data_IF_074840536176
#
_entry.id   IF_074840536176
#
_cell.length_a   1.000
_cell.length_b   1.000
_cell.length_c   1.000
_cell.angle_alpha   90.00
_cell.angle_beta   90.00
_cell.angle_gamma   90.00
#
_symmetry.space_group_name_H-M   'P 1'
#
loop_
_entity.id
_entity.type
_entity.pdbx_description
1 polymer ?
#
# COMPACT_ATOMS: atom_id res chain seq x y z
N UNK A 1 -19.76 -24.09 29.82
CA UNK A 1 -19.75 -23.41 28.26
C UNK A 1 -18.17 -21.87 28.75
N UNK A 2 -17.93 -21.51 29.82
CA UNK A 2 -17.38 -20.48 29.81
C UNK A 2 -15.36 -21.17 29.69
N UNK A 3 -15.16 -22.22 29.74
CA UNK A 3 -13.89 -22.89 30.17
C UNK A 3 -13.44 -22.74 28.38
N UNK A 4 -14.24 -22.76 27.28
CA UNK A 4 -14.24 -23.06 25.90
C UNK A 4 -13.82 -21.12 25.47
N UNK A 5 -14.53 -20.29 25.63
CA UNK A 5 -14.12 -19.25 25.73
C UNK A 5 -13.10 -18.36 26.13
N UNK A 6 -12.52 -18.66 26.80
CA UNK A 6 -11.57 -18.67 27.75
C UNK A 6 -10.07 -19.27 26.79
N UNK A 7 -10.19 -20.52 26.67
CA UNK A 7 -9.09 -21.29 25.53
C UNK A 7 -9.21 -20.74 24.75
N UNK A 8 -9.75 -20.13 23.62
CA UNK A 8 -10.25 -19.32 22.33
C UNK A 8 -9.26 -18.38 22.56
N UNK A 9 -9.57 -17.53 23.43
CA UNK A 9 -8.40 -15.95 23.75
C UNK A 9 -7.20 -15.94 24.28
N UNK A 10 -6.86 -17.21 25.06
CA UNK A 10 -5.22 -17.53 25.46
C UNK A 10 -4.78 -18.21 23.64
N UNK A 11 -5.36 -18.65 23.05
CA UNK A 11 -5.08 -19.10 21.75
C UNK A 11 -4.68 -18.44 20.95
N UNK A 12 -5.65 -17.25 20.87
CA UNK A 12 -5.50 -15.99 19.58
C UNK A 12 -4.45 -14.97 20.47
N UNK A 13 -3.64 -15.18 21.29
CA UNK A 13 -2.94 -14.30 22.07
C UNK A 13 -1.26 -14.87 21.76
N UNK A 14 -1.57 -16.15 22.16
CA UNK A 14 -0.08 -16.98 21.82
C UNK A 14 -0.08 -17.17 20.47
N UNK A 15 -0.91 -17.59 19.57
CA UNK A 15 -0.63 -17.09 17.82
C UNK A 15 -0.09 -15.87 17.40
N UNK A 16 -0.69 -14.99 17.86
CA UNK A 16 0.11 -13.25 17.28
C UNK A 16 1.27 -13.16 18.46
N UNK A 17 1.51 -13.48 19.36
CA UNK A 17 2.47 -13.32 19.99
C UNK A 17 3.75 -14.25 19.44
N UNK A 18 3.32 -15.22 18.91
CA UNK A 18 4.13 -16.33 18.39
C UNK A 18 4.52 -15.62 16.69
N UNK A 19 3.81 -15.02 15.61
CA UNK A 19 4.16 -14.84 14.69
C UNK A 19 4.84 -13.36 15.16
N UNK A 20 4.55 -12.43 15.99
CA UNK A 20 5.52 -11.14 16.41
C UNK A 20 6.45 -12.18 16.73
N UNK A 21 6.96 -12.74 17.38
CA UNK A 21 8.27 -13.15 18.10
C UNK A 21 9.20 -13.95 16.58
N UNK A 22 8.57 -14.73 15.74
CA UNK A 22 9.34 -15.20 14.63
C UNK A 22 9.72 -14.17 13.55
N UNK A 23 8.76 -13.04 13.28
CA UNK A 23 8.71 -11.78 13.19
C UNK A 23 9.94 -11.55 13.28
N UNK A 24 10.55 -10.87 14.43
CA UNK A 24 11.60 -10.36 15.12
C UNK A 24 12.60 -10.50 15.28
N UNK A 25 12.07 -12.28 15.38
CA UNK A 25 13.58 -12.89 15.52
C UNK A 25 14.50 -13.28 14.01
N UNK A 26 13.55 -13.63 13.30
CA UNK A 26 13.89 -12.95 11.75
C UNK A 26 15.03 -12.42 10.70
N UNK A 27 14.11 -10.74 11.74
CA UNK A 27 14.60 -9.18 11.21
C UNK A 27 16.03 -9.40 12.17
N UNK A 28 16.33 -9.86 13.26
CA UNK A 28 17.71 -9.75 14.03
C UNK A 28 18.20 -10.46 13.61
N UNK A 29 18.11 -11.76 13.16
CA UNK A 29 19.19 -12.89 12.40
C UNK A 29 19.66 -12.08 10.81
N UNK A 30 18.93 -11.71 9.85
CA UNK A 30 19.30 -10.73 9.07
C UNK A 30 20.30 -9.74 9.44
N UNK A 31 19.93 -8.84 10.32
CA UNK A 31 20.70 -7.99 10.76
C UNK A 31 22.61 -7.73 11.47
N UNK A 32 22.37 -9.29 12.39
CA UNK A 32 23.41 -10.07 13.17
C UNK A 32 24.28 -10.45 11.91
N UNK A 33 24.09 -11.45 10.92
CA UNK A 33 24.81 -11.70 9.59
C UNK A 33 25.00 -10.92 8.70
N UNK A 34 24.23 -9.67 8.58
CA UNK A 34 24.93 -8.27 7.67
C UNK A 34 26.08 -7.47 8.44
N UNK A 35 26.25 -7.56 9.90
CA UNK A 35 27.33 -7.51 10.68
C UNK A 35 28.63 -7.86 10.80
N UNK A 36 28.33 -9.58 10.79
CA UNK A 36 29.64 -10.25 10.46
C UNK A 36 30.37 -10.50 8.95
N UNK A 37 29.45 -10.42 8.14
CA UNK A 37 29.66 -10.13 6.27
C UNK A 37 30.35 -8.97 5.98
N UNK A 38 30.87 -7.81 7.55
CA UNK A 38 31.21 -6.61 7.54
C UNK A 38 30.84 -5.69 6.27
N UNK A 39 29.79 -5.65 6.03
CA UNK A 39 29.46 -4.49 4.98
C UNK A 39 28.33 -3.62 5.56
N UNK A 40 29.03 -2.60 5.40
CA UNK A 40 28.92 -1.02 5.99
C UNK A 40 27.34 -1.24 6.28
N UNK A 41 26.69 -0.85 7.99
CA UNK A 41 25.40 -0.74 7.88
C UNK A 41 24.88 0.43 7.17
N UNK A 42 25.07 0.78 6.20
CA UNK A 42 24.61 1.81 5.01
C UNK A 42 23.93 1.69 4.11
N UNK A 43 23.70 -0.31 3.98
CA UNK A 43 23.17 -1.07 3.20
C UNK A 43 21.74 -0.69 3.84
N UNK A 44 21.07 -0.75 5.11
CA UNK A 44 19.83 -0.65 5.55
C UNK A 44 18.56 1.07 5.39
N UNK A 45 19.85 2.09 5.14
CA UNK A 45 19.25 2.78 4.84
C UNK A 45 18.31 3.20 4.04
N UNK A 46 18.85 2.22 2.38
CA UNK A 46 18.41 2.46 1.26
C UNK A 46 17.08 1.81 0.86
N UNK A 47 16.88 1.18 1.65
CA UNK A 47 15.76 0.68 1.63
C UNK A 47 14.35 1.63 1.73
N UNK A 48 13.89 2.45 2.38
CA UNK A 48 12.91 3.20 3.17
C UNK A 48 13.03 4.41 2.40
N UNK A 49 13.00 4.46 1.20
CA UNK A 49 12.65 5.69 0.32
C UNK A 49 11.61 6.27 0.20
N UNK A 50 10.90 6.30 1.99
CA UNK A 50 9.52 6.97 1.60
C UNK A 50 9.07 8.18 0.39
N UNK A 51 10.18 8.62 -0.03
CA UNK A 51 9.66 9.97 -0.93
C UNK A 51 9.51 9.58 -1.69
N UNK A 52 9.86 8.46 -2.94
CA UNK A 52 8.88 7.81 -3.97
C UNK A 52 7.42 7.53 -3.84
N UNK A 53 7.01 6.58 -2.50
CA UNK A 53 6.26 5.76 -2.37
C UNK A 53 5.23 7.53 -2.32
N UNK A 54 5.90 8.56 -1.39
CA UNK A 54 4.84 9.55 -1.47
C UNK A 54 4.55 10.28 -2.40
N UNK A 55 5.20 10.47 -3.48
CA UNK A 55 4.96 11.21 -4.73
C UNK A 55 4.17 10.23 -5.62
N UNK A 56 4.11 8.60 -5.23
CA UNK A 56 3.12 8.04 -6.44
C UNK A 56 1.19 8.28 -5.34
N UNK A 57 1.68 7.94 -4.01
CA UNK A 57 0.02 8.11 -3.20
C UNK A 57 -0.48 9.51 -3.50
N UNK A 58 0.33 10.89 -3.91
CA UNK A 58 -0.26 11.70 -4.21
C UNK A 58 -0.54 11.70 -5.49
N UNK A 59 -0.01 11.52 -6.32
CA UNK A 59 -0.65 11.38 -8.18
C UNK A 59 -1.67 10.41 -7.90
N UNK A 60 -1.29 9.34 -7.51
CA UNK A 60 -3.27 8.58 -7.32
C UNK A 60 -4.14 9.21 -6.77
N UNK A 61 -4.04 9.83 -5.79
CA UNK A 61 -5.22 10.39 -4.75
C UNK A 61 -5.33 11.87 -6.07
N UNK A 62 -4.92 12.62 -6.20
CA UNK A 62 -5.13 13.52 -7.53
C UNK A 62 -6.26 13.06 -9.03
N UNK A 63 -5.54 12.08 -9.23
CA UNK A 63 -6.16 11.18 -10.57
C UNK A 63 -7.58 10.63 -9.81
N UNK A 64 -7.77 10.13 -8.90
CA UNK A 64 -9.04 9.72 -8.37
C UNK A 64 -9.63 11.04 -8.07
N UNK A 65 -9.18 12.04 -7.65
CA UNK A 65 -10.46 13.19 -7.62
C UNK A 65 -10.24 13.91 -9.07
N UNK A 66 -9.94 13.78 -9.83
CA UNK A 66 -9.97 14.35 -11.34
C UNK A 66 -11.10 13.05 -11.46
N UNK A 67 -10.77 11.78 -11.44
CA UNK A 67 -11.95 10.78 -11.99
C UNK A 67 -13.28 11.33 -11.93
N UNK A 68 -13.65 11.31 -10.21
CA UNK A 68 -14.76 11.66 -9.96
C UNK A 68 -15.50 13.15 -10.49
N UNK A 69 -14.60 13.95 -10.30
CA UNK A 69 -15.46 15.40 -10.62
C UNK A 69 -15.67 15.06 -12.44
N UNK A 70 -15.12 14.29 -13.51
CA UNK A 70 -15.03 14.16 -15.25
C UNK A 70 -16.67 13.17 -14.60
N UNK A 71 -16.18 11.85 -13.88
CA UNK A 71 -17.71 10.99 -13.91
C UNK A 71 -18.79 11.88 -13.18
N UNK A 72 -18.74 13.06 -12.57
CA UNK A 72 -19.72 13.85 -12.22
C UNK A 72 -20.59 14.31 -13.38
N UNK A 73 -19.44 15.32 -13.93
CA UNK A 73 -19.95 16.01 -15.73
C UNK A 73 -20.68 15.21 -16.50
N UNK A 74 -19.69 13.81 -16.83
CA UNK A 74 -20.05 12.55 -17.71
C UNK A 74 -21.34 12.42 -17.25
N UNK A 75 -21.85 12.44 -16.08
CA UNK A 75 -23.73 12.18 -15.94
C UNK A 75 -24.58 13.18 -15.93
N UNK A 76 -24.07 14.03 -15.99
CA UNK A 76 -24.92 15.41 -16.11
C UNK A 76 -25.32 15.46 -17.85
N UNK A 77 -23.81 14.91 -18.53
CA UNK A 77 -24.20 15.14 -20.06
C UNK A 77 -25.42 14.09 -20.92
N UNK A 78 -24.97 12.39 -20.33
CA UNK A 78 -25.45 11.54 -20.39
C UNK A 78 -26.20 10.74 -19.21
N UNK A 79 -27.30 11.44 -19.31
CA UNK A 79 -28.37 11.00 -17.93
C UNK A 79 -28.91 9.52 -17.99
N UNK A 80 -28.93 8.74 -19.74
CA UNK A 80 -29.40 7.56 -19.56
C UNK A 80 -29.13 6.49 -19.15
N UNK A 81 -27.69 6.64 -18.81
CA UNK A 81 -26.52 5.54 -18.17
C UNK A 81 -26.36 5.40 -17.07
N UNK A 82 -26.34 3.84 -16.59
CA UNK A 82 -26.06 4.04 -14.99
C UNK A 82 -24.83 4.30 -14.53
N UNK A 83 -25.40 5.59 -13.35
CA UNK A 83 -24.63 6.75 -12.41
C UNK A 83 -23.32 5.88 -12.26
N UNK A 84 -23.41 4.49 -11.63
CA UNK A 84 -22.82 3.56 -10.61
C UNK A 84 -21.84 3.56 -11.75
N UNK A 85 -22.29 2.77 -13.04
CA UNK A 85 -21.40 2.24 -14.20
C UNK A 85 -20.35 3.18 -14.37
N UNK A 86 -20.68 4.47 -14.96
CA UNK A 86 -20.34 5.77 -15.56
C UNK A 86 -19.10 6.55 -14.42
N UNK A 87 -19.20 6.34 -12.94
CA UNK A 87 -18.30 7.04 -12.05
C UNK A 87 -17.63 6.15 -11.47
N UNK A 88 -17.92 4.64 -11.66
CA UNK A 88 -16.59 3.57 -11.26
C UNK A 88 -15.64 3.49 -12.49
N UNK A 89 -16.44 3.65 -13.94
CA UNK A 89 -15.42 3.56 -14.93
C UNK A 89 -14.49 4.72 -14.97
N UNK A 90 -15.26 5.72 -15.10
CA UNK A 90 -14.29 7.20 -15.14
C UNK A 90 -13.50 7.14 -13.89
N UNK A 91 -13.64 6.63 -13.09
CA UNK A 91 -12.70 6.85 -11.20
C UNK A 91 -11.62 5.86 -12.53
N UNK A 92 -11.67 4.62 -12.69
CA UNK A 92 -10.64 3.47 -12.74
C UNK A 92 -9.70 3.78 -14.24
N UNK A 93 -10.43 4.29 -14.91
CA UNK A 93 -9.48 4.84 -16.09
C UNK A 93 -8.70 6.32 -15.63
N UNK A 94 -9.01 7.32 -15.52
CA UNK A 94 -8.16 8.30 -14.34
C UNK A 94 -7.24 7.80 -13.45
N UNK A 95 -7.69 6.63 -12.62
CA UNK A 95 -6.75 5.98 -11.28
C UNK A 95 -5.55 5.55 -12.32
N UNK A 96 -5.96 4.74 -13.34
CA UNK A 96 -5.24 3.79 -14.63
C UNK A 96 -3.57 4.87 -14.77
N UNK A 97 -4.55 6.36 -15.13
CA UNK A 97 -3.64 6.65 -16.13
C UNK A 97 -2.84 7.86 -15.15
N UNK A 98 -3.38 8.15 -13.72
CA UNK A 98 -2.13 8.43 -12.68
C UNK A 98 -1.25 7.29 -12.69
N UNK A 99 -1.61 6.09 -12.45
CA UNK A 99 -0.45 5.45 -12.16
C UNK A 99 0.86 5.43 -13.42
N UNK A 100 0.07 5.59 -14.22
CA UNK A 100 1.37 5.43 -15.51
C UNK A 100 2.20 7.11 -15.21
N UNK A 101 1.33 7.91 -15.41
CA UNK A 101 2.09 9.03 -14.99
C UNK A 101 3.05 9.05 -13.47
N UNK A 102 2.81 8.19 -12.67
CA UNK A 102 3.29 8.13 -11.73
C UNK A 102 4.40 7.65 -12.12
N UNK A 103 4.80 6.59 -13.18
CA UNK A 103 5.69 5.74 -13.17
C UNK A 103 6.46 6.78 -14.35
N UNK A 104 6.37 7.41 -14.81
CA UNK A 104 6.93 8.84 -15.63
C UNK A 104 7.79 9.47 -14.58
N UNK A 105 7.12 10.21 -13.67
CA UNK A 105 7.49 11.27 -12.86
C UNK A 105 8.66 10.57 -12.11
N UNK A 106 8.52 9.51 -11.56
CA UNK A 106 9.61 8.59 -10.51
C UNK A 106 10.88 9.30 -11.20
N UNK A 107 11.34 9.51 -10.43
CA UNK A 107 13.45 9.58 -11.20
C UNK A 107 14.02 8.19 -10.98
N UNK A 108 14.06 7.33 -12.45
CA UNK A 108 14.88 6.62 -12.52
C UNK A 108 15.98 6.55 -11.80
N UNK A 109 16.27 5.86 -10.82
CA UNK A 109 17.64 6.08 -9.64
C UNK A 109 18.57 5.28 -10.88
N UNK A 110 19.38 6.27 -11.63
CA UNK A 110 20.60 5.34 -12.28
C UNK A 110 21.62 5.13 -11.23
#
# INVERSE_FOLDING_TARGET
MQITSAAVLIAMALTIFSLCYYYFTTRHKERLTLLEKGLPGDFFSKYFNFRPFLLVSGIVLISIALGTVVGLVLQALLPTVNYLALSFASILVFTGLGLIVSYFVLPKKR
#
